data_IF_786587519834
#
_entry.id   IF_786587519834
#
_cell.length_a   1.000
_cell.length_b   1.000
_cell.length_c   1.000
_cell.angle_alpha   90.00
_cell.angle_beta   90.00
_cell.angle_gamma   90.00
#
_symmetry.space_group_name_H-M   'P 1'
#
loop_
_entity.id
_entity.type
_entity.pdbx_description
1 polymer ?
#
# COMPACT_ATOMS: atom_id res chain seq x y z
N UNK A 1 2.87 2.55 18.35
CA UNK A 1 3.02 1.09 17.15
C UNK A 1 1.77 0.80 16.76
N UNK A 2 0.15 0.91 16.98
CA UNK A 2 -1.05 0.66 16.64
C UNK A 2 -0.59 0.99 14.59
N UNK A 3 -0.36 2.06 14.22
CA UNK A 3 -0.62 2.84 12.92
C UNK A 3 0.18 2.14 12.02
N UNK A 4 1.78 1.64 11.95
CA UNK A 4 2.42 0.68 11.75
C UNK A 4 1.62 -0.61 10.87
N UNK A 5 0.61 -0.94 12.19
CA UNK A 5 0.00 -2.54 11.93
C UNK A 5 -0.85 -2.37 11.08
N UNK A 6 -1.87 -1.22 10.74
CA UNK A 6 -2.58 -0.78 9.88
C UNK A 6 -2.36 -0.44 8.88
N UNK A 7 -0.74 0.11 8.59
CA UNK A 7 -0.65 0.59 7.21
C UNK A 7 0.05 -1.28 5.89
N UNK A 8 0.15 -2.46 7.23
CA UNK A 8 0.26 -3.52 6.64
C UNK A 8 -0.75 -4.36 6.78
N UNK A 9 -0.35 -5.98 6.19
CA UNK A 9 -1.47 -6.90 6.03
C UNK A 9 -1.63 -7.47 7.51
N UNK A 10 -3.36 -7.42 7.77
CA UNK A 10 -3.77 -7.70 9.23
C UNK A 10 -3.08 -9.27 10.12
N UNK A 11 -2.13 -9.87 9.26
CA UNK A 11 -1.60 -11.09 9.69
C UNK A 11 -0.43 -9.96 10.93
N UNK A 12 0.13 -8.91 10.58
CA UNK A 12 0.91 -8.02 11.38
C UNK A 12 0.74 -8.25 12.77
N UNK A 13 -0.44 -7.96 13.29
CA UNK A 13 -1.22 -7.68 14.28
C UNK A 13 -0.92 -9.36 15.45
N UNK A 14 -0.70 -10.47 14.59
CA UNK A 14 -0.85 -11.41 15.36
C UNK A 14 0.89 -12.00 15.03
N UNK A 15 1.53 -11.49 14.30
CA UNK A 15 3.45 -11.54 14.29
C UNK A 15 4.57 -11.27 14.89
N UNK A 16 5.40 -11.75 15.39
CA UNK A 16 6.50 -11.38 16.08
C UNK A 16 6.88 -10.35 15.49
N UNK A 17 6.80 -9.73 14.22
CA UNK A 17 7.32 -8.41 13.71
C UNK A 17 6.44 -7.17 15.03
N UNK A 18 5.17 -7.53 15.26
CA UNK A 18 4.58 -6.50 16.03
C UNK A 18 5.75 -5.99 17.30
N UNK A 19 6.18 -6.90 18.05
CA UNK A 19 8.02 -6.85 18.88
C UNK A 19 8.71 -5.81 18.61
N UNK A 20 8.97 -6.38 16.85
CA UNK A 20 10.21 -5.51 16.72
C UNK A 20 10.48 -3.98 15.81
N UNK A 21 9.78 -2.79 16.41
CA UNK A 21 9.39 -1.81 15.92
C UNK A 21 10.39 -1.43 14.25
N UNK A 22 11.71 -1.72 14.26
CA UNK A 22 12.55 -1.28 13.30
C UNK A 22 12.26 -2.66 12.33
N UNK A 23 12.50 -3.63 12.28
CA UNK A 23 11.67 -4.55 11.48
C UNK A 23 10.14 -4.51 10.63
N UNK A 24 9.73 -4.51 11.87
CA UNK A 24 8.06 -3.44 11.16
C UNK A 24 7.97 -2.39 10.37
N UNK A 25 8.45 -1.34 10.70
CA UNK A 25 8.39 -0.46 9.95
C UNK A 25 9.29 -0.47 8.60
N UNK A 26 10.32 -0.97 8.15
CA UNK A 26 10.66 -1.51 7.57
C UNK A 26 10.01 -3.29 6.18
N UNK A 27 9.83 -3.56 6.83
CA UNK A 27 8.58 -4.79 6.16
C UNK A 27 7.30 -3.81 5.83
N UNK A 28 6.69 -3.37 6.72
CA UNK A 28 5.56 -2.44 6.39
C UNK A 28 5.74 -1.46 4.82
N UNK A 29 6.83 -1.04 4.90
CA UNK A 29 7.77 0.04 3.97
C UNK A 29 7.66 -1.00 2.66
N UNK A 30 7.57 -2.12 2.44
CA UNK A 30 8.30 -3.11 1.08
C UNK A 30 6.77 -3.51 0.99
N UNK A 31 5.87 -3.44 1.85
CA UNK A 31 4.41 -3.78 1.81
C UNK A 31 3.64 -3.35 0.97
N UNK A 32 4.10 -1.70 1.56
CA UNK A 32 3.18 -0.40 1.28
C UNK A 32 3.58 -0.42 -0.71
N UNK A 33 5.03 -0.48 -0.95
CA UNK A 33 5.60 -0.61 -1.97
C UNK A 33 5.59 -1.80 -3.35
N UNK A 34 5.20 -2.27 -2.74
CA UNK A 34 4.35 -3.57 -3.14
C UNK A 34 2.65 -3.15 -3.78
N UNK A 35 2.23 -3.06 -2.73
CA UNK A 35 0.96 -2.11 -2.80
C UNK A 35 0.86 -1.23 -4.16
N UNK A 36 1.52 -0.07 -3.98
CA UNK A 36 1.77 1.14 -4.71
C UNK A 36 2.20 0.62 -6.71
N UNK A 37 2.97 -0.46 -6.18
CA UNK A 37 3.72 -1.06 -7.96
C UNK A 37 2.27 -2.08 -8.51
N UNK A 38 1.66 -2.58 -7.38
CA UNK A 38 0.44 -3.60 -7.93
C UNK A 38 -0.77 -2.02 -8.36
N UNK A 39 -1.18 -1.58 -7.74
CA UNK A 39 -1.99 -0.40 -7.97
C UNK A 39 -1.78 0.18 -9.71
N UNK A 40 -0.43 0.90 -9.72
CA UNK A 40 0.06 1.71 -10.63
C UNK A 40 -0.16 0.51 -12.12
N UNK A 41 -0.26 -1.16 -11.68
CA UNK A 41 0.27 -1.86 -13.17
C UNK A 41 -1.83 -1.96 -13.14
N UNK A 42 -2.34 -1.84 -12.15
CA UNK A 42 -3.99 -2.31 -12.38
C UNK A 42 -4.52 -1.08 -12.85
N UNK A 43 -4.08 0.28 -12.73
CA UNK A 43 -5.03 1.24 -13.40
C UNK A 43 -4.17 1.18 -14.69
N UNK A 44 -2.70 1.21 -15.11
CA UNK A 44 -2.26 0.71 -16.93
C UNK A 44 -3.28 -0.10 -17.60
N UNK A 45 -3.36 -1.38 -16.90
CA UNK A 45 -4.07 -2.32 -17.36
C UNK A 45 -5.45 -2.52 -17.38
N UNK A 46 -6.19 -1.84 -16.54
CA UNK A 46 -7.71 -1.55 -16.07
C UNK A 46 -8.51 -1.56 -17.34
N UNK A 47 -8.16 -0.86 -18.25
CA UNK A 47 -9.17 -0.77 -20.01
C UNK A 47 -8.90 -2.37 -20.51
N UNK A 48 -7.77 -2.65 -20.76
CA UNK A 48 -7.05 -3.93 -22.00
C UNK A 48 -7.69 -5.10 -20.73
N UNK A 49 -7.74 -5.08 -19.68
CA UNK A 49 -8.09 -6.53 -18.60
C UNK A 49 -9.78 -6.33 -18.04
N UNK A 50 -10.17 -5.41 -17.87
CA UNK A 50 -11.91 -5.31 -17.44
C UNK A 50 -13.07 -4.68 -18.49
N UNK A 51 -12.00 -3.87 -19.59
CA UNK A 51 -12.97 -3.45 -20.87
C UNK A 51 -14.18 -4.89 -21.07
N UNK A 52 -13.40 -5.87 -21.41
CA UNK A 52 -14.54 -7.04 -22.22
C UNK A 52 -15.50 -7.36 -20.55
N UNK A 53 -15.36 -6.94 -19.38
CA UNK A 53 -16.41 -7.30 -18.46
C UNK A 53 -17.19 -6.54 -17.84
N UNK A 54 -16.84 -5.10 -17.76
CA UNK A 54 -17.48 -3.67 -17.50
C UNK A 54 -18.13 -3.11 -18.09
N UNK A 55 -19.30 -2.25 -18.17
CA UNK A 55 -19.93 -1.35 -18.48
C UNK A 55 -18.67 0.19 -18.55
N UNK A 56 -18.48 0.95 -19.57
CA UNK A 56 -17.34 2.20 -19.62
C UNK A 56 -17.47 2.87 -18.20
N UNK A 57 -18.68 3.16 -17.75
CA UNK A 57 -18.89 3.94 -16.30
C UNK A 57 -18.29 3.18 -15.59
N UNK A 58 -18.65 2.00 -14.91
CA UNK A 58 -17.73 1.26 -13.84
C UNK A 58 -16.36 1.00 -14.13
N UNK A 59 -15.89 1.06 -15.86
CA UNK A 59 -14.51 0.71 -15.53
C UNK A 59 -13.95 2.29 -15.41
N UNK A 60 -14.49 3.52 -15.56
CA UNK A 60 -14.20 4.62 -15.10
C UNK A 60 -13.84 4.85 -13.55
N UNK A 61 -14.86 4.81 -12.95
CA UNK A 61 -14.94 4.39 -11.69
C UNK A 61 -13.63 3.55 -10.91
N UNK A 62 -13.43 2.01 -11.42
CA UNK A 62 -12.58 1.73 -11.13
C UNK A 62 -11.11 1.57 -11.71
N UNK A 63 -10.80 2.17 -12.45
CA UNK A 63 -9.61 3.13 -12.95
C UNK A 63 -9.00 4.44 -11.97
N UNK A 64 -10.45 4.90 -11.18
CA UNK A 64 -10.44 6.14 -10.33
C UNK A 64 -10.19 5.98 -9.11
N UNK A 65 -10.84 4.52 -8.54
CA UNK A 65 -10.33 3.57 -7.49
C UNK A 65 -9.26 3.60 -7.23
N UNK A 66 -8.14 2.93 -8.83
CA UNK A 66 -6.69 2.65 -8.39
C UNK A 66 -5.81 4.09 -8.48
N UNK A 67 -6.55 4.79 -9.11
CA UNK A 67 -5.78 5.90 -8.89
C UNK A 67 -5.25 6.44 -7.37
N UNK A 68 -6.56 6.35 -6.77
CA UNK A 68 -6.80 7.12 -4.98
C UNK A 68 -6.15 6.17 -4.52
N UNK A 69 -6.12 4.80 -4.40
CA UNK A 69 -5.04 3.85 -4.16
C UNK A 69 -3.97 4.09 -4.07
N UNK A 70 -3.52 4.36 -5.45
CA UNK A 70 -2.17 4.45 -5.70
C UNK A 70 -1.27 6.10 -5.25
N UNK A 71 -2.35 6.75 -4.94
CA UNK A 71 -2.20 7.87 -4.10
C UNK A 71 -1.78 8.01 -3.13
N UNK A 72 -2.96 7.06 -2.42
CA UNK A 72 -3.02 6.89 -0.63
C UNK A 72 -1.18 6.44 -0.19
N UNK A 73 -1.35 5.12 -1.20
CA UNK A 73 0.00 4.30 -0.48
C UNK A 73 1.50 4.95 -0.89
N UNK A 74 1.43 5.94 -2.12
CA UNK A 74 2.50 6.73 -2.29
C UNK A 74 2.86 7.65 -0.57
N UNK A 75 1.49 8.42 -0.63
CA UNK A 75 1.88 9.21 1.27
C UNK A 75 1.97 7.88 2.21
N UNK A 76 1.51 7.01 2.35
CA UNK A 76 1.95 6.06 3.43
C UNK A 76 3.50 5.53 3.27
N UNK A 77 3.69 5.74 1.88
CA UNK A 77 4.93 4.99 1.77
C UNK A 77 6.11 5.76 2.50
N UNK A 78 5.95 7.23 2.09
CA UNK A 78 6.87 8.51 2.41
C UNK A 78 7.06 8.61 4.09
N UNK A 79 5.89 8.29 4.78
CA UNK A 79 5.43 8.54 6.21
C UNK A 79 5.90 7.18 6.97
N UNK A 80 5.74 6.38 6.32
CA UNK A 80 6.86 4.95 6.95
C UNK A 80 8.28 4.92 6.82
N UNK A 81 8.74 5.73 5.37
CA UNK A 81 10.13 5.84 5.43
C UNK A 81 10.08 6.61 6.39
N UNK A 82 9.84 7.67 7.05
CA UNK A 82 10.24 8.67 7.86
C UNK A 82 10.19 8.27 9.67
N UNK A 83 9.26 7.22 9.79
CA UNK A 83 9.38 6.64 10.73
C UNK A 83 10.59 5.66 10.86
N UNK A 84 11.18 4.89 9.63
CA UNK A 84 11.88 3.95 9.87
C UNK A 84 13.14 4.66 10.31
N UNK A 85 13.36 6.22 9.46
CA UNK A 85 14.43 6.78 10.08
C UNK A 85 14.41 7.38 11.06
N UNK A 86 13.69 7.45 11.75
CA UNK A 86 13.37 7.88 13.33
C UNK A 86 13.88 6.92 14.23
N UNK A 87 13.15 5.62 13.94
CA UNK A 87 13.60 4.45 14.80
C UNK A 87 15.11 3.99 14.64
N UNK A 88 15.76 4.24 13.65
CA UNK A 88 17.11 4.12 13.57
C UNK A 88 17.88 5.23 14.04
N UNK A 89 18.04 6.41 14.18
CA UNK A 89 18.10 7.76 14.29
C UNK A 89 18.27 7.96 15.87
N UNK A 90 17.26 6.61 16.87
CA UNK A 90 17.16 7.02 17.92
C UNK A 90 18.12 6.05 18.99
#
# INVERSE_FOLDING_TARGET
MPWLLDQGPASLRTSELRHLPVALAMYVGHHVEGGLVGARRAYAQARAELGPHLPADQLTRAQQAFEAEGARLLQTQREVRLVLHALIAS
#
